data_IF_614381513963
#
_entry.id   IF_614381513963
#
_cell.length_a   1.000
_cell.length_b   1.000
_cell.length_c   1.000
_cell.angle_alpha   90.00
_cell.angle_beta   90.00
_cell.angle_gamma   90.00
#
_symmetry.space_group_name_H-M   'P 1'
#
loop_
_entity.id
_entity.type
_entity.pdbx_description
1 polymer ?
#
# COMPACT_ATOMS: atom_id res chain seq x y z
N UNK A 1 -7.91 2.09 8.00
CA UNK A 1 -7.74 0.60 7.52
C UNK A 1 -8.44 1.15 6.45
N UNK A 2 -8.05 0.61 5.43
CA UNK A 2 -8.71 0.26 4.02
C UNK A 2 -8.83 -1.58 3.74
N UNK A 3 -10.58 -1.56 3.20
CA UNK A 3 -11.03 -2.94 3.17
C UNK A 3 -10.90 -2.95 1.68
N UNK A 4 -10.38 -4.22 0.82
CA UNK A 4 -10.89 -4.40 -0.50
C UNK A 4 -9.92 -3.85 -1.32
N UNK A 5 -8.71 -3.55 -0.45
CA UNK A 5 -7.13 -2.63 -1.72
C UNK A 5 -7.12 -3.90 -2.43
N UNK A 6 -7.35 -3.46 -4.03
CA UNK A 6 -6.82 -4.38 -5.27
C UNK A 6 -6.08 -2.67 -6.32
N UNK A 7 -4.69 -3.15 -6.04
CA UNK A 7 -3.56 -2.51 -7.03
C UNK A 7 -3.01 -3.28 -7.84
N UNK A 8 -3.48 -2.96 -9.54
CA UNK A 8 -2.79 -3.33 -10.26
C UNK A 8 -1.75 -2.24 -10.57
N UNK A 9 -0.58 -2.77 -11.48
CA UNK A 9 0.56 -1.87 -12.36
C UNK A 9 1.11 -2.85 -13.72
N UNK A 10 1.26 -1.74 -14.69
CA UNK A 10 1.10 -2.51 -15.76
C UNK A 10 0.45 -3.73 -16.28
N UNK A 11 -0.75 -3.93 -15.86
CA UNK A 11 -1.48 -5.29 -16.45
C UNK A 11 -1.25 -6.50 -14.94
N UNK A 12 -0.31 -6.07 -14.15
CA UNK A 12 -0.11 -7.38 -13.23
C UNK A 12 -1.05 -6.73 -11.76
N UNK A 13 -1.45 -7.80 -11.52
CA UNK A 13 -1.89 -7.53 -9.76
C UNK A 13 -1.03 -7.79 -8.63
N UNK A 14 -0.65 -6.83 -8.34
CA UNK A 14 0.35 -6.81 -7.19
C UNK A 14 -0.45 -6.94 -5.33
N UNK A 15 -1.96 -6.45 -5.44
CA UNK A 15 -2.49 -6.96 -4.05
C UNK A 15 -4.02 -6.62 -4.97
N UNK A 16 -4.81 -8.05 -4.25
CA UNK A 16 -6.21 -8.16 -4.66
C UNK A 16 -7.02 -8.09 -3.32
N UNK A 17 -8.08 -7.29 -3.30
CA UNK A 17 -9.09 -7.61 -2.09
C UNK A 17 -8.21 -7.87 -0.79
N UNK A 18 -7.46 -6.94 -0.49
CA UNK A 18 -6.79 -7.04 0.81
C UNK A 18 -7.16 -5.67 1.64
N UNK A 19 -6.96 -6.19 3.00
CA UNK A 19 -7.29 -5.35 4.14
C UNK A 19 -5.73 -4.70 4.10
N UNK A 20 -5.33 -3.59 4.09
CA UNK A 20 -4.87 -2.58 4.41
C UNK A 20 -4.90 -1.71 5.56
N UNK A 21 -3.86 -2.36 6.92
CA UNK A 21 -3.91 -1.49 8.00
C UNK A 21 -2.59 -1.07 8.70
N UNK A 22 -2.15 0.79 8.29
CA UNK A 22 -1.10 1.30 8.58
C UNK A 22 -1.25 2.08 9.78
N UNK A 23 -0.87 2.15 10.71
CA UNK A 23 -1.18 2.39 11.99
C UNK A 23 0.43 3.53 12.26
N UNK A 24 0.18 4.61 13.08
CA UNK A 24 1.20 6.09 13.48
C UNK A 24 2.18 5.32 14.52
N UNK A 25 3.43 5.79 14.12
CA UNK A 25 4.58 5.15 15.06
C UNK A 25 4.97 3.98 14.68
N UNK A 26 4.67 3.16 14.02
CA UNK A 26 4.40 1.14 13.40
C UNK A 26 6.13 1.37 12.48
N UNK A 27 6.93 0.64 12.13
CA UNK A 27 7.74 0.64 11.15
C UNK A 27 6.62 -1.34 10.71
N UNK A 28 6.80 -1.17 9.07
CA UNK A 28 6.17 -2.09 8.28
C UNK A 28 7.12 -2.51 7.65
N UNK A 29 7.47 -4.24 7.01
CA UNK A 29 8.28 -4.37 6.51
C UNK A 29 7.51 -5.08 4.97
N UNK A 30 7.83 -4.63 3.69
CA UNK A 30 6.66 -5.48 2.58
C UNK A 30 7.63 -6.37 2.39
N UNK A 31 7.41 -7.69 2.15
CA UNK A 31 8.49 -8.89 1.71
C UNK A 31 7.36 -9.71 0.49
N UNK A 32 8.39 -10.23 -0.17
CA UNK A 32 8.27 -10.83 -1.45
C UNK A 32 9.30 -10.98 -2.28
N UNK A 33 8.84 -11.40 -3.90
CA UNK A 33 9.80 -11.51 -4.75
C UNK A 33 10.68 -10.55 -5.17
N UNK A 34 11.49 -10.38 -5.69
CA UNK A 34 11.76 -9.46 -6.53
C UNK A 34 11.16 -9.11 -7.90
N UNK A 35 11.06 -7.99 -8.23
CA UNK A 35 9.70 -7.56 -8.93
C UNK A 35 8.11 -7.62 -9.09
N UNK A 36 7.90 -8.51 -8.05
CA UNK A 36 6.49 -8.26 -7.38
C UNK A 36 6.15 -6.79 -6.76
N UNK A 37 6.62 -5.75 -7.32
CA UNK A 37 5.98 -4.73 -7.00
C UNK A 37 6.26 -3.74 -6.08
N UNK A 38 7.06 -4.35 -5.08
CA UNK A 38 7.25 -4.06 -3.35
C UNK A 38 7.26 -2.51 -3.58
N UNK A 39 8.39 -1.97 -4.20
CA UNK A 39 8.90 -0.96 -4.24
C UNK A 39 7.63 0.63 -4.80
N UNK A 40 7.02 -0.27 -6.03
CA UNK A 40 5.71 0.31 -6.80
C UNK A 40 4.74 0.54 -5.66
N UNK A 41 4.36 -0.62 -4.84
CA UNK A 41 3.33 0.04 -3.82
C UNK A 41 3.58 0.97 -2.74
N UNK A 42 5.05 0.99 -2.46
CA UNK A 42 5.19 1.50 -1.56
C UNK A 42 5.82 3.19 -1.50
N UNK A 43 5.68 3.48 -3.40
CA UNK A 43 5.80 4.62 -4.03
C UNK A 43 4.16 4.62 -4.24
N UNK A 44 2.98 4.20 -4.64
CA UNK A 44 2.38 4.64 -4.67
C UNK A 44 1.21 5.10 -2.93
N UNK A 45 1.72 4.52 -2.10
CA UNK A 45 1.44 4.86 -0.42
C UNK A 45 2.03 6.11 -0.99
N UNK A 46 3.75 6.67 -1.07
CA UNK A 46 3.90 8.21 -0.80
C UNK A 46 3.18 9.17 -1.46
N UNK A 47 3.17 8.68 -2.58
CA UNK A 47 2.91 9.20 -3.75
C UNK A 47 1.22 9.96 -3.17
N UNK A 48 0.47 8.96 -2.28
CA UNK A 48 -0.60 9.11 -1.92
C UNK A 48 -2.28 9.38 -3.07
N UNK A 49 -1.26 7.74 -4.04
CA UNK A 49 -2.02 7.32 -5.51
C UNK A 49 -2.74 6.22 -4.75
N UNK A 50 -2.51 5.79 -3.54
CA UNK A 50 -4.00 4.57 -2.78
C UNK A 50 -5.09 5.94 -2.65
N UNK A 51 -6.06 5.16 -2.03
CA UNK A 51 -7.07 5.76 -1.16
C UNK A 51 -7.32 5.79 0.15
N UNK A 52 -6.16 6.65 0.78
CA UNK A 52 -5.85 6.86 1.68
C UNK A 52 -6.36 7.87 2.64
N UNK A 53 -7.03 6.97 4.10
CA UNK A 53 -8.36 7.90 4.68
C UNK A 53 -7.61 9.02 5.04
N UNK A 54 -8.38 10.18 5.53
CA UNK A 54 -7.55 11.49 6.01
C UNK A 54 -7.20 11.72 7.71
N UNK A 55 -7.59 10.42 8.61
CA UNK A 55 -6.89 9.94 9.21
C UNK A 55 -5.61 9.49 9.38
N UNK A 56 -5.15 8.80 8.31
CA UNK A 56 -3.45 8.65 8.29
C UNK A 56 -2.43 10.13 7.89
N UNK A 57 -3.54 11.23 7.96
CA UNK A 57 -1.98 12.21 7.28
C UNK A 57 -1.36 12.49 8.73
N UNK A 58 -2.08 11.78 9.58
CA UNK A 58 -0.77 12.26 10.49
C UNK A 58 0.60 11.19 10.69
N UNK A 59 0.57 10.09 9.55
CA UNK A 59 1.29 8.91 9.49
C UNK A 59 2.71 9.53 8.70
N UNK A 60 2.81 10.28 8.05
CA UNK A 60 3.71 10.49 6.56
C UNK A 60 4.58 12.01 7.76
#
# INVERSE_FOLDING_TARGET
>A
MIESLSVTFHGHDLIVDTELELNYGRRYGLLGLNGCGKSTLLTAIGCRELPIPNTWTSII
#
